data_IF_329095848949
#
_entry.id   IF_329095848949
#
_cell.length_a   1.000
_cell.length_b   1.000
_cell.length_c   1.000
_cell.angle_alpha   90.00
_cell.angle_beta   90.00
_cell.angle_gamma   90.00
#
_symmetry.space_group_name_H-M   'P 1'
#
loop_
_entity.id
_entity.type
_entity.pdbx_description
1 polymer ?
#
# COMPACT_ATOMS: atom_id res chain seq x y z
N UNK A 1 -15.98 -20.24 2.48
CA UNK A 1 -17.27 -18.77 1.90
C UNK A 1 -16.63 -17.23 2.67
N UNK A 2 -16.31 -17.12 1.69
CA UNK A 2 -15.23 -15.06 1.57
C UNK A 2 -16.78 -14.46 2.15
N UNK A 3 -16.43 -14.17 3.26
CA UNK A 3 -17.71 -12.87 4.29
C UNK A 3 -17.71 -11.77 3.08
N UNK A 4 -18.98 -11.65 3.10
CA UNK A 4 -19.44 -10.30 2.35
C UNK A 4 -18.63 -8.90 2.52
N UNK A 5 -18.15 -8.31 1.61
CA UNK A 5 -17.59 -6.60 1.83
C UNK A 5 -18.49 -5.42 2.25
N UNK A 6 -18.52 -5.26 3.27
CA UNK A 6 -19.01 -4.39 3.93
C UNK A 6 -18.67 -3.22 3.10
N UNK A 7 -19.57 -2.55 2.29
CA UNK A 7 -19.36 -1.37 1.98
C UNK A 7 -18.86 -0.12 2.92
N UNK A 8 -17.62 0.50 2.86
CA UNK A 8 -17.07 0.86 3.37
C UNK A 8 -15.66 0.51 4.75
N UNK A 9 -15.84 -1.09 4.63
CA UNK A 9 -15.12 -1.97 5.14
C UNK A 9 -13.30 -0.86 5.18
N UNK A 10 -12.80 -0.49 6.45
CA UNK A 10 -11.51 0.23 5.90
C UNK A 10 -10.40 -0.98 5.64
N UNK A 11 -9.87 -0.49 4.47
CA UNK A 11 -9.06 -1.51 3.70
C UNK A 11 -7.58 -0.93 4.19
N UNK A 12 -6.90 -0.74 5.52
CA UNK A 12 -5.31 -0.23 5.96
C UNK A 12 -5.02 0.75 5.51
N UNK A 13 -4.84 1.04 3.93
CA UNK A 13 -4.28 1.91 2.72
C UNK A 13 -5.03 2.96 2.46
N UNK A 14 -4.40 3.96 2.57
CA UNK A 14 -4.71 5.47 1.86
C UNK A 14 -4.28 5.82 1.15
N UNK A 15 -4.35 6.87 0.28
CA UNK A 15 -3.73 7.65 -0.78
C UNK A 15 -4.08 9.12 -0.67
N UNK A 16 -3.29 9.87 -0.74
CA UNK A 16 -3.76 11.23 -0.66
C UNK A 16 -2.86 12.34 -2.28
N UNK A 17 -3.29 12.98 -2.67
CA UNK A 17 -2.72 13.72 -3.33
C UNK A 17 -2.79 15.35 -3.39
N UNK A 18 -1.26 16.50 -3.01
CA UNK A 18 -2.22 17.59 -2.13
C UNK A 18 -0.93 18.11 -3.30
N UNK A 19 -1.72 19.23 -3.89
CA UNK A 19 -1.29 20.85 -4.40
C UNK A 19 -0.77 21.72 -3.83
N UNK A 20 -0.32 22.52 -3.51
CA UNK A 20 0.26 23.68 -2.66
C UNK A 20 -0.57 25.08 -3.81
N UNK A 21 -0.40 26.19 -3.48
CA UNK A 21 -0.64 27.44 -4.34
C UNK A 21 0.66 27.94 -5.08
N UNK A 22 1.76 27.46 -4.93
CA UNK A 22 3.42 27.38 -5.54
C UNK A 22 3.40 26.47 -6.44
N UNK A 23 2.39 25.41 -6.71
CA UNK A 23 2.78 24.49 -7.68
C UNK A 23 2.90 23.72 -7.22
N UNK A 24 3.40 23.52 -6.09
CA UNK A 24 4.46 21.88 -5.76
C UNK A 24 3.20 20.46 -5.23
N UNK A 25 3.90 19.53 -5.67
CA UNK A 25 2.71 18.67 -5.67
C UNK A 25 3.21 17.24 -4.69
N UNK A 26 2.52 16.84 -3.74
CA UNK A 26 2.64 15.27 -3.24
C UNK A 26 1.99 14.18 -3.26
N UNK A 27 2.16 13.18 -3.78
CA UNK A 27 1.53 12.14 -3.84
C UNK A 27 2.06 10.90 -3.02
N UNK A 28 1.07 10.58 -2.19
CA UNK A 28 1.56 10.00 -1.02
C UNK A 28 0.34 8.58 -0.65
N UNK A 29 1.00 7.38 -0.53
CA UNK A 29 -0.03 6.59 -0.08
C UNK A 29 0.86 5.86 1.17
N UNK A 30 0.01 5.52 2.32
CA UNK A 30 0.23 5.65 3.90
C UNK A 30 -0.90 4.05 4.16
N UNK A 31 -0.38 3.44 4.95
CA UNK A 31 -0.94 1.54 5.24
C UNK A 31 -0.08 1.37 6.28
N UNK A 32 -0.97 0.85 6.80
CA UNK A 32 -1.35 -0.17 8.36
C UNK A 32 -0.87 -1.65 8.16
N UNK A 33 -1.09 -2.02 6.27
CA UNK A 33 -1.36 -3.05 5.77
C UNK A 33 -2.75 -3.18 5.62
N UNK A 34 -3.58 -4.47 6.58
CA UNK A 34 -4.88 -4.78 6.56
C UNK A 34 -5.93 -3.93 7.11
N UNK A 35 -6.78 -4.17 7.04
CA UNK A 35 -7.70 -3.36 8.01
C UNK A 35 -7.94 -3.40 9.47
N UNK A 36 -7.62 -2.15 10.09
CA UNK A 36 -6.71 -2.16 11.15
C UNK A 36 -5.21 -3.36 11.81
N UNK A 37 -4.68 -3.03 10.75
CA UNK A 37 -3.55 -3.90 10.67
C UNK A 37 -3.30 -4.92 11.23
N UNK A 38 -2.43 -4.76 12.28
CA UNK A 38 -2.24 -6.40 13.60
C UNK A 38 -3.31 -6.42 14.10
N UNK A 39 -4.61 -5.47 14.25
CA UNK A 39 -5.35 -5.39 15.78
C UNK A 39 -5.12 -5.18 16.75
N UNK A 40 -3.90 -4.93 16.98
CA UNK A 40 -2.98 -4.21 18.25
C UNK A 40 -2.85 -3.50 18.28
N UNK A 41 -2.98 -2.24 19.65
CA UNK A 41 -2.57 -1.06 19.56
C UNK A 41 -1.33 -1.01 20.84
N UNK A 42 -0.96 -0.03 20.22
CA UNK A 42 0.19 0.96 21.72
C UNK A 42 0.20 1.97 21.33
N UNK A 43 0.07 2.77 22.46
CA UNK A 43 0.19 4.16 23.07
C UNK A 43 -0.90 4.73 21.98
N UNK A 44 -1.73 4.14 21.75
CA UNK A 44 -3.01 5.16 21.24
C UNK A 44 -2.81 4.82 19.91
N UNK A 45 -2.42 3.88 19.56
CA UNK A 45 -1.97 4.07 17.89
C UNK A 45 -1.69 2.47 17.50
N UNK A 46 -2.95 1.82 16.30
CA UNK A 46 -3.03 0.48 15.67
C UNK A 46 -1.62 0.35 15.10
N UNK A 47 -1.43 -0.83 15.23
CA UNK A 47 -0.25 -1.43 15.14
C UNK A 47 0.05 -2.45 13.54
N UNK A 48 0.57 -1.39 12.58
CA UNK A 48 1.05 -2.70 11.24
C UNK A 48 1.16 -4.28 11.37
N UNK A 49 0.11 -4.77 10.36
CA UNK A 49 0.51 -6.23 9.89
C UNK A 49 1.41 -6.32 8.92
N UNK A 50 2.42 -5.07 8.46
CA UNK A 50 3.18 -5.05 7.54
C UNK A 50 4.29 -5.96 7.04
N UNK A 51 4.08 -6.90 8.24
CA UNK A 51 5.39 -8.55 7.93
C UNK A 51 5.02 -9.81 7.38
N UNK A 52 3.30 -9.36 6.53
CA UNK A 52 2.59 -10.29 5.62
C UNK A 52 2.80 -9.76 4.27
N UNK A 53 3.28 -8.79 3.99
CA UNK A 53 4.29 -8.26 2.51
C UNK A 53 5.22 -9.44 2.07
N UNK A 54 6.35 -9.46 3.42
CA UNK A 54 7.54 -10.59 2.80
C UNK A 54 6.88 -12.36 2.22
N UNK A 55 7.74 -12.27 1.61
CA UNK A 55 7.35 -13.26 1.34
C UNK A 55 7.77 -14.64 2.12
N UNK A 56 6.45 -15.55 2.13
CA UNK A 56 6.95 -16.84 3.02
C UNK A 56 7.35 -17.90 2.63
N UNK A 57 7.98 -18.37 3.82
CA UNK A 57 9.25 -19.43 3.50
C UNK A 57 8.19 -20.19 3.14
N UNK A 58 8.54 -21.09 1.83
CA UNK A 58 7.51 -22.37 1.01
C UNK A 58 7.01 -21.78 0.05
N UNK A 59 6.98 -20.13 -0.08
CA UNK A 59 6.20 -19.62 -1.74
C UNK A 59 4.56 -19.97 -1.55
N UNK A 60 4.20 -19.67 -0.52
CA UNK A 60 2.83 -19.64 0.14
C UNK A 60 2.26 -18.01 -0.43
N UNK A 61 1.05 -17.96 -0.84
CA UNK A 61 0.55 -16.28 -0.75
C UNK A 61 0.15 -15.29 0.26
N UNK A 62 0.30 -14.22 0.33
CA UNK A 62 0.04 -13.46 1.54
C UNK A 62 -1.47 -13.36 1.06
N UNK A 63 -1.71 -12.07 1.98
CA UNK A 63 -3.52 -12.05 2.21
C UNK A 63 -3.69 -11.14 0.80
N UNK A 64 -3.17 -10.43 0.33
CA UNK A 64 -3.44 -10.12 -1.17
C UNK A 64 -3.31 -10.95 -2.09
N UNK A 65 -2.86 -12.34 -2.52
CA UNK A 65 -3.04 -13.26 -3.16
C UNK A 65 -1.72 -13.26 -3.83
N UNK A 66 -0.28 -12.53 -3.17
CA UNK A 66 0.85 -12.19 -3.85
C UNK A 66 1.75 -13.18 -3.47
N UNK A 67 2.68 -13.91 -4.36
CA UNK A 67 3.96 -14.67 -4.16
C UNK A 67 5.52 -14.37 -4.25
N UNK A 68 5.93 -14.31 -3.18
CA UNK A 68 7.30 -13.73 -2.73
C UNK A 68 8.28 -14.64 -3.67
N UNK A 69 9.90 -14.57 -3.95
CA UNK A 69 10.92 -15.10 -3.99
C UNK A 69 12.14 -14.77 -3.01
N UNK A 70 12.57 -15.49 -3.00
CA UNK A 70 14.10 -14.87 -2.17
C UNK A 70 14.29 -13.79 -1.91
N UNK A 71 14.55 -12.51 -2.68
CA UNK A 71 14.65 -11.72 -3.03
C UNK A 71 13.68 -10.76 -1.64
N UNK A 72 12.66 -11.09 -1.38
CA UNK A 72 11.92 -10.81 -0.37
C UNK A 72 11.48 -11.74 0.76
N UNK A 73 12.01 -12.18 1.37
CA UNK A 73 12.17 -13.19 2.43
C UNK A 73 12.72 -12.12 3.74
N UNK A 74 11.69 -12.36 4.89
CA UNK A 74 12.02 -11.76 5.87
C UNK A 74 13.64 -12.00 6.76
N UNK A 75 14.11 -10.42 6.94
CA UNK A 75 15.12 -10.47 7.41
C UNK A 75 15.83 -8.95 8.05
N UNK A 76 16.50 -8.97 9.43
CA UNK A 76 16.36 -7.67 10.30
C UNK A 76 16.82 -6.61 9.01
N UNK A 77 16.32 -5.72 9.77
CA UNK A 77 16.58 -4.19 9.08
C UNK A 77 15.72 -4.23 7.43
N UNK A 78 15.05 -5.04 6.79
CA UNK A 78 14.96 -5.51 6.07
C UNK A 78 13.28 -4.99 5.84
N UNK A 79 13.01 -4.24 3.95
CA UNK A 79 11.65 -3.98 4.10
C UNK A 79 10.68 -4.60 2.88
N UNK A 80 9.21 -4.97 3.03
CA UNK A 80 8.97 -5.89 2.57
C UNK A 80 8.60 -5.08 1.16
N UNK A 81 8.47 -5.54 0.40
CA UNK A 81 8.06 -4.52 -0.79
C UNK A 81 6.44 -4.62 -1.06
N UNK A 82 6.71 -3.63 -1.60
CA UNK A 82 5.12 -3.03 -1.79
C UNK A 82 4.19 -2.49 -2.89
N UNK A 83 2.81 -2.59 -3.22
CA UNK A 83 2.12 -2.58 -4.38
C UNK A 83 2.39 -0.91 -4.04
N UNK A 84 2.28 -0.15 -2.95
CA UNK A 84 2.35 1.40 -3.56
C UNK A 84 2.71 1.78 -4.66
N UNK A 85 1.95 2.71 -5.40
CA UNK A 85 2.60 3.20 -6.69
C UNK A 85 1.74 4.87 -6.80
N UNK A 86 2.76 5.76 -5.74
CA UNK A 86 2.51 7.01 -5.86
C UNK A 86 3.13 7.83 -7.09
N UNK A 87 2.45 8.40 -7.77
CA UNK A 87 2.54 8.97 -8.82
C UNK A 87 2.36 10.26 -9.18
N UNK A 88 3.31 11.10 -10.19
CA UNK A 88 3.10 12.23 -10.46
C UNK A 88 3.77 12.21 -11.67
N UNK A 89 3.06 13.23 -12.85
CA UNK A 89 2.99 12.80 -14.41
C UNK A 89 3.28 14.17 -14.65
N UNK A 90 4.65 14.71 -15.24
CA UNK A 90 4.77 15.98 -15.96
C UNK A 90 4.82 15.82 -17.32
N UNK A 91 4.64 17.41 -18.15
CA UNK A 91 4.20 17.54 -19.28
C UNK A 91 5.32 18.74 -19.62
N UNK A 92 6.07 18.77 -20.49
CA UNK A 92 7.02 20.01 -20.30
C UNK A 92 7.84 20.45 -19.16
N UNK A 93 8.10 19.38 -18.00
CA UNK A 93 8.68 20.21 -16.70
C UNK A 93 7.37 20.56 -15.13
N UNK A 94 5.95 20.04 -16.06
CA UNK A 94 4.83 21.04 -15.87
C UNK A 94 3.98 19.79 -14.86
N UNK A 95 3.53 19.70 -13.53
CA UNK A 95 3.00 18.90 -12.94
C UNK A 95 1.15 18.54 -13.90
N UNK A 96 1.41 17.34 -14.24
CA UNK A 96 -0.36 17.23 -15.26
C UNK A 96 -0.93 16.21 -14.55
N UNK A 97 -0.45 15.30 -13.82
CA UNK A 97 -1.36 14.59 -13.08
C UNK A 97 -0.38 13.60 -11.69
N UNK A 98 -1.61 13.96 -10.71
CA UNK A 98 -1.42 13.26 -9.29
C UNK A 98 -2.44 12.29 -9.26
N UNK A 99 -1.39 10.95 -8.83
CA UNK A 99 -1.88 9.82 -8.72
C UNK A 99 -1.65 8.72 -7.78
N UNK A 100 -2.80 8.03 -7.99
CA UNK A 100 -2.17 6.42 -6.62
C UNK A 100 -3.48 5.93 -6.14
N UNK A 101 -3.48 5.11 -5.09
CA UNK A 101 -4.50 3.92 -4.56
C UNK A 101 -4.28 3.30 -3.35
N UNK A 102 -4.90 2.77 -2.87
CA UNK A 102 -5.32 2.03 -1.99
C UNK A 102 -6.10 0.16 -2.76
N UNK A 103 -5.41 -0.84 -1.77
CA UNK A 103 -5.80 -2.37 -2.60
C UNK A 103 -5.63 -3.34 -2.82
N UNK A 104 -4.04 -3.31 -2.21
CA UNK A 104 -3.10 -4.66 -2.34
C UNK A 104 -2.26 -4.47 -3.78
N UNK A 105 -2.39 -5.67 -3.93
CA UNK A 105 -2.20 -6.38 -5.55
C UNK A 105 -2.79 -5.58 -6.86
N UNK A 106 -3.86 -4.91 -6.19
CA UNK A 106 -4.10 -3.79 -7.06
C UNK A 106 -4.15 -2.53 -7.50
N UNK A 107 -3.19 -2.13 -6.64
CA UNK A 107 -3.19 -0.62 -6.61
C UNK A 107 -2.26 -0.36 -7.99
N UNK A 108 -0.98 -1.31 -8.41
CA UNK A 108 -0.39 -1.13 -9.92
C UNK A 108 -1.15 -0.93 -10.55
N UNK A 109 -2.05 -1.83 -11.38
CA UNK A 109 -2.90 -1.64 -12.16
C UNK A 109 -3.91 -0.56 -12.13
N UNK A 110 -4.18 0.06 -11.27
CA UNK A 110 -6.09 0.45 -10.93
C UNK A 110 -4.54 2.64 -10.68
N UNK A 111 -3.68 2.04 -10.63
CA UNK A 111 -2.84 3.76 -10.73
C UNK A 111 -2.87 3.86 -12.32
N UNK A 112 -2.18 2.68 -13.19
CA UNK A 112 -2.20 2.58 -14.19
C UNK A 112 -3.47 2.71 -15.50
N UNK A 113 -4.77 2.51 -15.20
CA UNK A 113 -6.07 2.97 -15.97
C UNK A 113 -6.40 4.46 -15.51
#
# INVERSE_FOLDING_TARGET
ATAPTVPGAEGGTSHVCVVDAEGNVASVTTSINLGFGARFSAAGYALNDQLDDFARPGGEPNAFGLRGGAPNLPGPGRRPVSSATPLIVLRDGVPVLCAGGSGGSRIITATEQ
#
